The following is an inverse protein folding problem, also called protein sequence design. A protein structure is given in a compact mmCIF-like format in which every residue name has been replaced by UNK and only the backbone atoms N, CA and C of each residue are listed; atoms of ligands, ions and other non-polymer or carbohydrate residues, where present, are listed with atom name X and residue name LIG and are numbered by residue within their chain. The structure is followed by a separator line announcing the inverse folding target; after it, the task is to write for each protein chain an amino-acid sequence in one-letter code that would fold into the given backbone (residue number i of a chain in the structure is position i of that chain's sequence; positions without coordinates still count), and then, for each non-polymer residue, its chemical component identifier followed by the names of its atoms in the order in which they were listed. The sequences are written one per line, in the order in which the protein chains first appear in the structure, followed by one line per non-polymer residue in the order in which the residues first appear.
data_IF_454374610734
#
_entry.id   IF_454374610734
#
_cell.length_a   1.000
_cell.length_b   1.000
_cell.length_c   1.000
_cell.angle_alpha   90.00
_cell.angle_beta   90.00
_cell.angle_gamma   90.00
#
_symmetry.space_group_name_H-M   'P 1'
#
loop_
_entity.id
_entity.type
_entity.pdbx_description
1 polymer ?
#
# COMPACT_ATOMS: atom_id res chain seq x y z
N UNK A 1 -0.14 22.63 2.90
CA UNK A 1 -0.49 22.76 1.43
C UNK A 1 -1.18 23.66 1.26
N UNK A 2 -1.13 24.81 -0.03
CA UNK A 2 -1.78 25.27 -0.91
C UNK A 2 -2.96 24.35 -1.47
N UNK A 3 -3.96 24.56 -1.51
CA UNK A 3 -5.49 23.75 -2.08
C UNK A 3 -5.29 23.14 -3.62
N UNK A 4 -4.14 23.85 -4.12
CA UNK A 4 -3.79 23.32 -5.74
C UNK A 4 -3.10 22.38 -5.81
N UNK A 5 -2.29 22.18 -5.19
CA UNK A 5 -1.12 21.22 -4.64
C UNK A 5 -1.94 20.12 -4.56
N UNK A 6 -3.01 20.10 -3.26
CA UNK A 6 -3.44 18.58 -2.92
C UNK A 6 -4.69 18.04 -4.06
N UNK A 7 -5.24 18.68 -4.90
CA UNK A 7 -5.56 18.25 -6.21
C UNK A 7 -5.20 17.59 -7.32
N UNK A 8 -3.99 18.33 -7.62
CA UNK A 8 -2.60 17.38 -8.48
C UNK A 8 -2.12 16.42 -7.78
N UNK A 9 -2.20 16.09 -6.59
CA UNK A 9 -1.24 15.00 -5.83
C UNK A 9 -2.26 13.96 -5.81
N UNK A 10 -3.76 14.56 -5.88
CA UNK A 10 -5.11 13.45 -5.74
C UNK A 10 -4.77 12.52 -6.96
N UNK A 11 -5.08 13.54 -8.27
CA UNK A 11 -5.11 12.83 -9.57
C UNK A 11 -3.66 12.29 -10.17
N UNK A 12 -2.43 12.56 -9.34
CA UNK A 12 -1.38 12.32 -10.12
C UNK A 12 -1.20 10.37 -9.37
N UNK A 13 -1.61 10.64 -8.38
CA UNK A 13 -1.56 9.59 -7.35
C UNK A 13 -2.06 8.13 -8.07
N UNK A 14 -3.59 8.76 -8.74
CA UNK A 14 -4.16 7.72 -9.51
C UNK A 14 -3.86 7.24 -10.64
N UNK A 15 -3.10 8.23 -11.38
CA UNK A 15 -2.77 7.92 -13.06
C UNK A 15 -1.48 7.35 -12.52
N UNK A 16 -0.17 7.30 -11.39
CA UNK A 16 0.35 6.73 -11.16
C UNK A 16 0.25 5.18 -11.00
N UNK A 17 -0.67 4.73 -10.22
CA UNK A 17 -1.40 3.44 -9.55
C UNK A 17 -1.53 2.64 -11.05
N UNK A 18 -2.66 3.47 -12.04
CA UNK A 18 -2.86 2.75 -13.43
C UNK A 18 -1.82 2.62 -13.94
N UNK A 19 -0.34 3.35 -13.91
CA UNK A 19 0.39 3.35 -14.97
C UNK A 19 0.97 1.94 -14.28
N UNK A 20 1.34 1.99 -12.97
CA UNK A 20 1.78 0.58 -12.22
C UNK A 20 1.18 -0.58 -12.60
N UNK A 21 -0.21 -0.45 -12.71
CA UNK A 21 -0.58 -1.50 -13.19
C UNK A 21 -0.82 -2.34 -14.46
N UNK A 22 -0.79 -1.24 -14.69
CA UNK A 22 -0.60 -1.62 -16.82
C UNK A 22 0.82 -1.72 -16.96
N UNK A 23 1.95 -1.22 -16.25
CA UNK A 23 3.63 -1.56 -16.54
C UNK A 23 3.64 -3.50 -15.98
N UNK A 24 3.08 -3.67 -15.05
CA UNK A 24 2.93 -4.74 -14.77
C UNK A 24 2.34 -5.91 -15.42
N UNK A 25 1.58 -5.26 -16.16
CA UNK A 25 0.33 -6.38 -16.95
C UNK A 25 0.97 -6.91 -18.04
N UNK A 26 1.93 -5.32 -18.73
CA UNK A 26 2.40 -5.62 -20.47
C UNK A 26 4.10 -6.41 -19.62
N UNK A 27 4.87 -6.52 -18.69
CA UNK A 27 5.81 -7.27 -18.08
C UNK A 27 5.55 -8.66 -17.98
N UNK A 28 4.03 -9.10 -17.63
CA UNK A 28 3.54 -10.61 -17.51
C UNK A 28 4.50 -10.60 -16.25
N UNK A 29 4.01 -9.76 -14.68
CA UNK A 29 5.07 -10.10 -13.90
C UNK A 29 4.47 -11.34 -13.41
N UNK A 30 2.92 -11.41 -13.48
CA UNK A 30 2.43 -13.07 -12.65
C UNK A 30 2.84 -14.10 -13.77
N UNK A 31 3.23 -14.09 -14.92
CA UNK A 31 3.65 -15.22 -15.11
C UNK A 31 5.70 -15.42 -14.88
N UNK A 32 5.91 -14.64 -14.49
CA UNK A 32 7.41 -14.05 -13.84
C UNK A 32 7.15 -15.12 -12.55
N UNK A 33 6.48 -14.45 -11.34
CA UNK A 33 6.01 -14.91 -10.48
C UNK A 33 5.77 -16.70 -10.12
N UNK A 34 5.07 -17.16 -11.14
CA UNK A 34 4.75 -18.41 -11.58
C UNK A 34 6.08 -19.28 -12.36
N UNK A 35 7.02 -18.42 -12.57
CA UNK A 35 8.16 -19.41 -12.36
C UNK A 35 9.42 -19.51 -11.62
N UNK A 36 9.37 -20.64 -11.00
CA UNK A 36 10.34 -20.79 -10.05
C UNK A 36 11.40 -20.43 -10.48
N UNK A 37 12.08 -20.69 -11.13
CA UNK A 37 13.15 -20.76 -11.70
C UNK A 37 13.68 -19.87 -11.86
N UNK A 38 13.21 -18.52 -12.91
CA UNK A 38 13.28 -17.26 -12.79
C UNK A 38 13.31 -16.47 -11.52
N UNK A 39 12.16 -16.37 -10.62
CA UNK A 39 12.31 -16.29 -9.43
C UNK A 39 13.23 -16.28 -8.46
N UNK A 40 14.13 -17.38 -8.54
CA UNK A 40 15.38 -17.90 -7.47
C UNK A 40 16.54 -17.07 -8.66
N UNK A 41 16.70 -17.12 -9.80
CA UNK A 41 17.47 -16.74 -9.94
C UNK A 41 17.61 -15.57 -10.42
N UNK A 42 16.79 -14.45 -9.80
CA UNK A 42 16.18 -13.13 -10.19
C UNK A 42 16.87 -13.06 -8.12
N UNK A 43 16.61 -13.02 -7.16
CA UNK A 43 16.85 -13.28 -6.13
C UNK A 43 18.41 -13.69 -5.45
N UNK A 44 18.66 -14.58 -6.09
CA UNK A 44 19.74 -15.13 -6.07
C UNK A 44 21.18 -14.28 -6.51
N UNK A 45 20.73 -13.82 -7.74
CA UNK A 45 21.54 -13.02 -8.27
C UNK A 45 21.61 -11.00 -7.58
N UNK A 46 20.46 -11.23 -7.23
CA UNK A 46 20.67 -9.81 -6.65
C UNK A 46 21.34 -9.93 -4.79
N UNK A 47 21.52 -10.88 -4.78
CA UNK A 47 22.24 -11.17 -3.73
C UNK A 47 21.53 -10.33 -2.19
N UNK A 48 22.44 -9.88 -1.28
CA UNK A 48 21.67 -8.42 -0.29
C UNK A 48 20.95 -8.01 -0.31
N UNK A 49 20.46 -7.51 -1.50
CA UNK A 49 19.57 -6.63 -1.65
C UNK A 49 18.17 -7.15 -2.15
N UNK A 50 17.69 -8.87 -2.45
CA UNK A 50 16.91 -9.46 -2.25
C UNK A 50 15.41 -9.04 -1.09
N UNK A 51 16.22 -8.94 -0.12
CA UNK A 51 15.48 -8.31 0.90
C UNK A 51 14.35 -7.51 0.51
N UNK A 52 15.59 -6.18 0.16
CA UNK A 52 14.78 -5.18 0.17
C UNK A 52 13.94 -4.87 -1.10
N UNK A 53 14.12 -5.44 -2.42
CA UNK A 53 13.11 -5.72 -3.64
C UNK A 53 12.13 -6.23 -3.21
N UNK A 54 12.27 -7.22 -2.02
CA UNK A 54 10.83 -7.89 -1.99
C UNK A 54 9.93 -7.14 -0.88
N UNK A 55 10.46 -6.15 -0.01
CA UNK A 55 9.50 -5.55 0.50
C UNK A 55 9.14 -4.26 -0.24
N UNK A 56 9.92 -3.62 -0.98
CA UNK A 56 8.90 -2.95 -2.55
C UNK A 56 8.40 -3.14 -3.16
N UNK A 57 8.50 -4.43 -3.82
CA UNK A 57 7.31 -4.54 -4.51
C UNK A 57 6.49 -5.21 -3.20
N UNK A 58 6.09 -5.68 -2.38
CA UNK A 58 5.26 -5.81 -1.16
C UNK A 58 4.68 -4.42 -0.98
N UNK A 59 5.45 -3.15 -0.82
CA UNK A 59 4.97 -2.19 -0.67
C UNK A 59 4.23 -1.63 -1.79
N UNK A 60 4.64 -1.76 -3.41
CA UNK A 60 3.98 -1.45 -4.71
C UNK A 60 2.99 -2.17 -5.00
N UNK A 61 2.74 -3.32 -4.20
CA UNK A 61 1.51 -4.33 -4.40
C UNK A 61 0.39 -3.71 -3.97
N UNK A 62 0.31 -3.26 -2.52
CA UNK A 62 -0.86 -3.36 -1.82
C UNK A 62 -1.45 -2.21 -2.47
N UNK A 63 -1.43 -1.10 -2.75
CA UNK A 63 -2.24 -0.31 -3.53
C UNK A 63 -2.97 -1.02 -4.77
N UNK A 64 -2.62 -1.85 -5.38
CA UNK A 64 -2.55 -2.22 -6.64
C UNK A 64 -3.62 -3.69 -6.68
N UNK A 65 -4.16 -3.84 -4.98
CA UNK A 65 -5.31 -5.10 -4.50
C UNK A 65 -4.73 -6.13 -4.86
N UNK A 66 -3.22 -6.47 -5.16
CA UNK A 66 -2.71 -7.69 -5.19
C UNK A 66 -2.83 -8.65 -4.33
N UNK A 67 -3.48 -9.62 -4.28
CA UNK A 67 -3.06 -10.94 -3.49
C UNK A 67 -1.93 -11.14 -2.63
N UNK A 68 -1.34 -10.72 -1.73
CA UNK A 68 -0.50 -10.59 -0.64
C UNK A 68 0.29 -12.11 -0.90
N UNK A 69 -0.61 -13.48 -0.89
CA UNK A 69 -0.25 -14.31 -1.39
C UNK A 69 0.90 -14.83 -2.90
N UNK A 70 0.29 -13.55 -3.80
CA UNK A 70 1.06 -13.87 -5.07
C UNK A 70 2.73 -13.38 -4.85
N UNK A 71 2.79 -12.74 -3.65
CA UNK A 71 4.38 -11.99 -3.71
C UNK A 71 5.15 -13.23 -2.93
N UNK A 72 4.40 -13.79 -1.31
CA UNK A 72 4.90 -14.51 0.12
C UNK A 72 5.18 -16.28 -0.97
N UNK A 73 4.64 -17.08 -1.73
CA UNK A 73 4.42 -17.78 -2.30
C UNK A 73 5.54 -17.90 -2.94
N UNK A 74 6.20 -17.17 -3.91
CA UNK A 74 7.09 -17.34 -4.56
C UNK A 74 8.63 -16.99 -3.84
N UNK A 75 8.16 -16.36 -2.86
CA UNK A 75 9.55 -15.90 -1.60
C UNK A 75 10.29 -17.02 -0.85
N UNK A 76 9.15 -17.95 -0.66
CA UNK A 76 9.58 -19.38 -0.10
C UNK A 76 10.10 -20.41 -1.11
N UNK A 77 10.22 -19.84 -1.84
CA UNK A 77 11.63 -20.95 -2.72
C UNK A 77 12.86 -19.77 -2.79
N UNK A 78 12.63 -19.16 -2.36
CA UNK A 78 14.30 -18.35 -2.06
C UNK A 78 14.30 -18.28 -0.60
N UNK A 79 13.99 -18.06 0.39
CA UNK A 79 13.87 -17.66 1.73
C UNK A 79 13.42 -18.74 2.41
N UNK A 80 13.60 -19.14 3.72
CA UNK A 80 13.19 -19.72 5.32
C UNK A 80 12.07 -18.91 5.51
N UNK A 81 10.81 -19.29 6.05
CA UNK A 81 9.14 -19.02 6.43
C UNK A 81 9.82 -18.15 7.41
N UNK A 82 10.60 -17.85 8.66
CA UNK A 82 10.77 -16.31 9.23
C UNK A 82 11.38 -15.43 8.89
N UNK A 83 12.38 -15.34 7.73
CA UNK A 83 12.73 -14.67 6.31
C UNK A 83 11.20 -14.19 5.82
N UNK A 84 11.17 -14.70 5.01
CA UNK A 84 9.56 -14.38 4.17
C UNK A 84 8.43 -13.39 5.43
N UNK A 85 8.52 -14.51 6.66
CA UNK A 85 7.04 -13.57 7.31
C UNK A 85 8.11 -12.24 7.77
N UNK A 86 8.93 -12.22 8.27
CA UNK A 86 9.57 -10.95 8.36
C UNK A 86 9.78 -9.63 7.22
N UNK A 87 10.10 -9.89 6.24
CA UNK A 87 10.05 -8.99 5.05
C UNK A 87 8.83 -8.45 4.78
N UNK A 88 7.64 -9.64 4.38
CA UNK A 88 6.17 -9.11 4.44
C UNK A 88 5.58 -8.88 5.61
N UNK A 89 6.03 -8.92 6.56
CA UNK A 89 5.56 -7.86 7.95
C UNK A 89 6.30 -6.73 7.77
N UNK A 90 6.87 -6.02 7.65
CA UNK A 90 7.68 -4.85 7.04
C UNK A 90 7.31 -4.24 6.10
N UNK A 91 7.07 -5.31 4.48
CA UNK A 91 6.31 -4.37 3.72
C UNK A 91 4.77 -4.14 3.92
N UNK A 92 4.02 -5.13 5.04
CA UNK A 92 3.10 -4.28 5.21
C UNK A 92 2.54 -3.51 6.01
N UNK A 93 3.65 -3.49 7.52
CA UNK A 93 3.57 -2.49 8.02
C UNK A 93 3.89 -0.82 7.42
N UNK A 94 5.28 -0.89 6.46
CA UNK A 94 5.66 0.11 5.92
C UNK A 94 3.59 0.60 4.69
N UNK A 95 3.61 0.02 4.08
CA UNK A 95 2.66 -0.07 3.49
C UNK A 95 1.34 0.49 4.06
N UNK A 96 0.92 -0.25 4.92
CA UNK A 96 -0.16 0.29 5.81
C UNK A 96 -0.17 1.46 6.21
N UNK A 97 1.12 2.06 6.36
CA UNK A 97 1.56 3.76 7.27
C UNK A 97 1.61 4.37 6.27
N UNK A 98 1.72 3.82 4.68
CA UNK A 98 1.82 4.89 3.86
C UNK A 98 0.15 5.32 3.52
N UNK A 99 -0.45 4.08 3.26
CA UNK A 99 -1.68 3.89 2.59
C UNK A 99 -3.17 4.88 4.17
N UNK A 100 -2.30 4.85 5.36
CA UNK A 100 -2.83 6.11 6.73
C UNK A 100 -2.45 7.37 6.23
N UNK A 101 -1.38 7.51 6.07
CA UNK A 101 -1.12 9.03 5.69
C UNK A 101 -1.96 9.65 4.41
N UNK A 102 -1.95 8.70 3.11
CA UNK A 102 -2.12 9.09 2.22
C UNK A 102 -3.94 9.34 2.30
N UNK A 103 -4.54 8.32 3.34
CA UNK A 103 -5.66 8.83 3.69
C UNK A 103 -6.53 9.97 4.64
N UNK A 104 -5.35 10.23 5.60
CA UNK A 104 -5.17 11.16 6.72
C UNK A 104 -5.05 12.51 5.87
N UNK A 105 -4.30 12.91 4.87
CA UNK A 105 -4.12 13.96 4.65
C UNK A 105 -4.31 14.49 3.06
N UNK A 106 -4.51 12.90 1.70
CA UNK A 106 -5.42 13.29 0.46
C UNK A 106 -6.85 13.32 0.20
N UNK A 107 -6.88 12.48 0.94
CA UNK A 107 -8.30 11.74 1.01
C UNK A 107 -9.56 12.64 2.26
N UNK A 108 -8.88 12.93 3.41
CA UNK A 108 -9.29 13.63 4.19
C UNK A 108 -11.01 14.60 3.66
N UNK A 109 -10.31 15.54 2.79
CA UNK A 109 -11.54 16.56 2.25
C UNK A 109 -12.60 15.98 1.27
N UNK A 110 -12.28 14.87 0.87
CA UNK A 110 -13.03 13.99 0.02
C UNK A 110 -14.10 13.22 1.01
N UNK A 111 -13.36 12.46 2.03
CA UNK A 111 -14.34 12.02 3.43
C UNK A 111 -15.02 12.97 3.87
N UNK A 112 -14.62 14.64 4.33
CA UNK A 112 -15.60 15.10 4.89
C UNK A 112 -16.88 15.62 3.76
N UNK A 113 -16.52 15.82 2.67
CA UNK A 113 -17.50 16.02 1.28
C UNK A 113 -19.00 14.76 1.61
N UNK A 114 -18.48 13.64 1.49
CA UNK A 114 -19.16 12.51 1.66
C UNK A 114 -19.54 12.20 3.23
N UNK A 115 -19.24 12.74 3.91
CA UNK A 115 -19.71 12.38 5.84
C UNK A 115 -21.42 12.80 5.66
N UNK A 116 -21.77 11.70 6.08
CA UNK A 116 -23.15 11.68 6.40
C UNK A 116 -23.76 12.74 7.78
N UNK A 117 -24.63 13.51 7.69
CA UNK A 117 -25.26 14.43 8.71
C UNK A 117 -25.19 13.65 9.86
N UNK A 118 -25.68 12.74 9.88
CA UNK A 118 -25.76 11.71 11.41
C UNK A 118 -24.34 11.52 11.80
N UNK A 119 -23.63 11.54 11.47
CA UNK A 119 -22.69 11.30 12.18
C UNK A 119 -21.61 13.38 12.46
N UNK A 120 -21.60 14.31 11.37
CA UNK A 120 -21.73 15.47 11.88
C UNK A 120 -22.42 15.99 13.38
N UNK A 121 -23.90 15.14 13.65
CA UNK A 121 -24.69 15.67 14.91
C UNK A 121 -23.85 14.95 16.22
N UNK A 122 -23.71 13.61 15.59
CA UNK A 122 -23.16 12.79 17.11
C UNK A 122 -22.26 13.55 17.14
N UNK A 123 -20.65 14.26 15.99
CA UNK A 123 -19.73 15.11 16.48
C UNK A 123 -20.22 15.97 17.97
N UNK A 124 -21.46 16.72 17.30
CA UNK A 124 -21.17 18.25 17.95
C UNK A 124 -21.82 17.51 19.35
N UNK A 125 -22.50 16.40 19.47
CA UNK A 125 -23.12 15.95 20.75
C UNK A 125 -22.24 15.55 21.55
N UNK A 126 -20.82 14.48 20.87
CA UNK A 126 -19.62 14.76 21.56
C UNK A 126 -18.86 15.76 22.24
N UNK A 127 -18.53 16.92 21.47
CA UNK A 127 -18.04 17.95 21.63
C UNK A 127 -18.67 18.65 22.82
N UNK A 128 -19.92 18.86 22.55
CA UNK A 128 -20.82 19.52 23.71
C UNK A 128 -20.65 19.17 25.04
N UNK A 129 -20.47 17.34 25.06
CA UNK A 129 -20.45 16.66 26.47
C UNK A 129 -19.66 16.26 27.02
N UNK A 130 -18.28 16.02 26.01
CA UNK A 130 -16.96 15.47 26.90
C UNK A 130 -16.08 16.71 26.52
N UNK A 131 -16.32 17.98 26.01
CA UNK A 131 -15.65 19.06 26.46
C UNK A 131 -16.12 20.06 27.15
N UNK A 132 -17.69 20.05 27.81
CA UNK A 132 -18.06 21.38 28.94
C UNK A 132 -17.43 20.72 30.54
N UNK A 133 -16.70 21.24 31.17
CA UNK A 133 -16.34 21.03 32.30
C UNK A 133 -17.50 21.66 33.05
N UNK A 134 -17.53 20.44 34.08
CA UNK A 134 -19.00 20.47 35.39
C UNK A 134 -18.85 22.00 35.83
#
# INVERSE_FOLDING_TARGET
MTPEKSRLLRRVVLILLLLAFVLLFIFDVFDFLHDRERVENFFNDSGIFGPVLYVLAFVAAQPLSLPGAALIIPATFVWSWWEVLVYSMLGGIIASSIGFIVARWLAQDWVRKRLPQRFIGWEKRFVKNALSPQ
#
